data_IF_777826282754
#
_entry.id   IF_777826282754
#
_cell.length_a   1.000
_cell.length_b   1.000
_cell.length_c   1.000
_cell.angle_alpha   90.00
_cell.angle_beta   90.00
_cell.angle_gamma   90.00
#
_symmetry.space_group_name_H-M   'P 1'
#
loop_
_entity.id
_entity.type
_entity.pdbx_description
1 polymer ?
#
# COMPACT_ATOMS: atom_id res chain seq x y z
N UNK A 1 5.63 -7.33 20.81
CA UNK A 1 4.33 -6.67 20.66
C UNK A 1 4.10 -6.51 19.63
N UNK A 2 2.67 -6.66 19.28
CA UNK A 2 2.20 -6.20 18.02
C UNK A 2 1.58 -4.71 18.11
N UNK A 3 1.57 -3.60 17.43
CA UNK A 3 1.06 -2.78 17.09
C UNK A 3 0.14 -2.24 15.87
N UNK A 4 -1.89 -1.99 16.34
CA UNK A 4 -1.63 -2.20 15.26
C UNK A 4 -2.43 -0.74 14.87
N UNK A 5 -2.76 0.12 13.68
CA UNK A 5 -2.81 1.81 13.31
C UNK A 5 -4.28 1.45 12.58
N UNK A 6 -4.86 1.86 12.53
CA UNK A 6 -6.03 2.15 11.57
C UNK A 6 -6.50 3.37 11.13
N UNK A 7 -6.33 3.53 9.77
CA UNK A 7 -6.91 4.97 9.04
C UNK A 7 -8.00 4.52 8.50
N UNK A 8 -8.89 6.07 8.22
CA UNK A 8 -9.85 6.14 6.69
C UNK A 8 -9.67 7.25 5.93
N UNK A 9 -9.75 7.26 5.35
CA UNK A 9 -9.78 8.09 4.62
C UNK A 9 -10.68 8.38 2.75
N UNK A 10 -11.57 9.11 2.61
CA UNK A 10 -12.71 9.69 1.32
C UNK A 10 -11.72 10.12 0.48
N UNK A 11 -11.82 9.35 -0.98
CA UNK A 11 -11.34 10.20 -2.03
C UNK A 11 -13.24 10.58 -2.43
N UNK A 12 -13.17 11.86 -2.54
CA UNK A 12 -14.42 12.43 -3.26
C UNK A 12 -14.19 11.72 -5.08
N UNK A 13 -13.97 10.65 -5.18
CA UNK A 13 -13.80 10.33 -6.27
C UNK A 13 -14.66 8.50 -6.46
N UNK A 14 -15.58 8.04 -7.84
CA UNK A 14 -15.92 6.87 -7.64
C UNK A 14 -15.20 5.95 -7.68
N UNK A 15 -15.64 4.67 -7.03
CA UNK A 15 -14.85 3.52 -6.76
C UNK A 15 -14.39 3.21 -7.75
N UNK A 16 -14.55 3.17 -9.26
CA UNK A 16 -14.11 2.58 -10.35
C UNK A 16 -12.58 3.82 -10.48
N UNK A 17 -12.77 4.72 -10.47
CA UNK A 17 -11.81 5.90 -10.82
C UNK A 17 -10.48 5.55 -9.91
N UNK A 18 -11.19 5.62 -8.32
CA UNK A 18 -9.86 4.62 -7.35
C UNK A 18 -9.52 3.69 -7.68
N UNK A 19 -10.01 2.72 -8.57
CA UNK A 19 -10.07 1.43 -8.32
C UNK A 19 -8.30 1.43 -9.62
N UNK A 20 -8.91 2.06 -10.51
CA UNK A 20 -8.20 2.39 -11.53
C UNK A 20 -6.86 3.19 -11.02
N UNK A 21 -6.79 4.24 -10.38
CA UNK A 21 -5.85 4.58 -10.33
C UNK A 21 -4.84 4.03 -9.11
N UNK A 22 -5.23 2.86 -8.73
CA UNK A 22 -4.31 1.77 -7.70
C UNK A 22 -3.65 1.13 -8.92
N UNK A 23 -3.77 0.82 -9.77
CA UNK A 23 -3.46 0.33 -10.89
C UNK A 23 -2.48 0.77 -11.52
N UNK A 24 -2.24 1.88 -11.79
CA UNK A 24 -1.65 2.53 -12.46
C UNK A 24 -0.29 3.69 -11.28
N UNK A 25 -0.47 3.64 -10.03
CA UNK A 25 0.17 3.81 -8.93
C UNK A 25 1.64 3.74 -9.10
N UNK A 26 2.23 2.61 -9.72
CA UNK A 26 3.63 2.35 -9.81
C UNK A 26 3.79 2.26 -11.01
N UNK A 27 2.85 3.02 -12.26
CA UNK A 27 3.76 3.06 -13.28
C UNK A 27 3.51 4.30 -13.86
N UNK A 28 2.70 5.47 -12.94
CA UNK A 28 3.12 6.54 -13.20
C UNK A 28 3.86 7.36 -13.29
N UNK A 29 4.00 7.87 -13.99
CA UNK A 29 6.09 8.49 -14.59
C UNK A 29 6.14 9.82 -13.48
N UNK A 30 4.87 11.03 -13.67
CA UNK A 30 4.37 11.85 -12.79
C UNK A 30 4.40 11.97 -11.43
N UNK A 31 4.25 10.81 -11.01
CA UNK A 31 4.12 10.76 -9.06
C UNK A 31 5.31 9.80 -9.17
N UNK A 32 6.09 9.21 -9.59
CA UNK A 32 7.37 7.93 -9.31
C UNK A 32 7.84 8.36 -8.45
N UNK A 33 7.94 9.71 -8.40
CA UNK A 33 9.35 10.59 -7.10
C UNK A 33 8.91 10.43 -5.95
N UNK A 34 7.36 10.80 -5.72
CA UNK A 34 6.84 10.61 -4.08
C UNK A 34 7.15 9.14 -3.96
N UNK A 35 7.15 8.15 -4.81
CA UNK A 35 7.34 6.50 -4.51
C UNK A 35 8.88 6.03 -4.25
N UNK A 36 9.87 6.98 -4.69
CA UNK A 36 11.37 6.57 -4.74
C UNK A 36 11.57 5.51 -4.06
N UNK A 37 11.12 4.81 -2.95
CA UNK A 37 11.27 4.31 -1.87
C UNK A 37 10.65 2.83 -3.19
N UNK A 38 10.20 2.70 -3.45
CA UNK A 38 9.26 1.56 -4.34
C UNK A 38 10.58 1.41 -5.19
N UNK A 39 11.35 0.09 -5.38
CA UNK A 39 12.36 0.05 -6.17
C UNK A 39 11.84 -0.69 -7.62
N UNK A 40 11.04 -1.81 -7.18
CA UNK A 40 11.06 -2.84 -8.47
C UNK A 40 9.38 -3.32 -8.04
N UNK A 41 8.47 -3.37 -9.10
CA UNK A 41 7.11 -4.20 -8.77
C UNK A 41 7.06 -5.44 -9.50
N UNK A 42 6.88 -6.45 -9.59
CA UNK A 42 6.79 -7.59 -10.60
C UNK A 42 5.37 -8.29 -10.47
N UNK A 43 4.73 -8.56 -11.18
CA UNK A 43 3.52 -9.24 -11.37
C UNK A 43 3.17 -10.55 -11.09
N UNK A 44 3.64 -12.04 -10.07
CA UNK A 44 3.50 -12.81 -10.09
C UNK A 44 2.18 -14.00 -10.27
N UNK A 45 1.22 -13.39 -10.17
CA UNK A 45 0.24 -13.93 -11.22
C UNK A 45 -0.78 -12.83 -11.04
N UNK A 46 -1.90 -13.39 -11.95
CA UNK A 46 -3.11 -13.08 -12.36
C UNK A 46 -4.50 -13.59 -12.80
N UNK A 47 -5.20 -13.94 -12.29
CA UNK A 47 -6.27 -14.79 -12.42
C UNK A 47 -7.64 -14.01 -11.87
N UNK A 48 -8.64 -14.51 -13.61
CA UNK A 48 -9.80 -14.01 -13.05
C UNK A 48 -10.92 -15.03 -12.77
N UNK A 49 -11.37 -15.42 -11.90
CA UNK A 49 -12.67 -16.30 -11.82
C UNK A 49 -13.38 -16.15 -12.66
N UNK A 50 -14.09 -17.02 -13.90
CA UNK A 50 -15.52 -16.77 -14.12
C UNK A 50 -16.49 -16.74 -13.52
N UNK A 51 -16.57 -17.48 -12.70
CA UNK A 51 -17.96 -17.92 -11.58
C UNK A 51 -18.24 -16.90 -10.67
N UNK A 52 -17.17 -16.27 -10.20
CA UNK A 52 -17.32 -15.21 -8.60
C UNK A 52 -17.14 -14.09 -9.45
N UNK A 53 -16.56 -13.53 -10.94
CA UNK A 53 -16.65 -12.58 -11.49
C UNK A 53 -15.20 -11.89 -10.77
N UNK A 54 -14.42 -12.26 -9.41
CA UNK A 54 -13.38 -11.68 -8.94
C UNK A 54 -11.52 -11.93 -9.33
N UNK A 55 -10.99 -11.03 -9.78
CA UNK A 55 -9.99 -10.88 -9.72
C UNK A 55 -9.11 -11.14 -9.21
N UNK A 56 -8.11 -11.58 -8.96
CA UNK A 56 -6.55 -12.01 -8.23
C UNK A 56 -5.48 -11.88 -8.36
N UNK A 57 -4.62 -10.91 -7.73
CA UNK A 57 -3.61 -10.59 -8.24
C UNK A 57 -2.41 -10.83 -6.96
N UNK A 58 -1.12 -11.20 -7.55
CA UNK A 58 0.03 -11.58 -6.65
C UNK A 58 0.98 -10.61 -7.27
N UNK A 59 1.52 -9.59 -6.52
CA UNK A 59 3.07 -9.10 -7.11
C UNK A 59 4.07 -9.11 -5.82
N UNK A 60 5.23 -9.24 -6.39
CA UNK A 60 6.41 -8.86 -5.71
C UNK A 60 7.04 -7.30 -5.32
N UNK A 61 7.08 -7.14 -4.42
CA UNK A 61 7.36 -5.23 -4.34
C UNK A 61 9.03 -5.18 -3.86
N UNK A 62 9.66 -4.84 -3.93
CA UNK A 62 11.02 -4.11 -3.67
C UNK A 62 10.83 -2.99 -3.42
N UNK A 63 11.23 -2.88 -1.99
CA UNK A 63 11.67 -1.53 -1.30
C UNK A 63 12.76 -1.03 -1.17
N UNK A 64 13.30 0.18 -1.06
CA UNK A 64 14.23 1.32 -0.10
C UNK A 64 13.96 1.17 1.22
N UNK A 65 13.76 0.79 2.18
CA UNK A 65 13.12 0.57 3.59
C UNK A 65 14.81 0.32 4.32
N UNK A 66 15.22 1.40 4.53
CA UNK A 66 15.97 1.81 6.06
C UNK A 66 15.86 1.61 7.00
N UNK A 67 16.37 -0.06 7.93
CA UNK A 67 15.86 -0.44 8.82
C UNK A 67 16.59 0.63 10.11
N UNK A 68 16.24 0.54 11.69
CA UNK A 68 17.31 0.20 12.39
C UNK A 68 18.91 -0.09 12.36
N UNK A 69 19.15 0.55 12.69
CA UNK A 69 21.00 0.41 12.46
C UNK A 69 21.12 -0.66 12.42
N UNK A 70 21.17 -1.43 13.80
CA UNK A 70 21.53 -3.06 14.08
C UNK A 70 20.93 -3.96 13.18
N UNK A 71 19.71 -3.72 12.53
CA UNK A 71 19.13 -4.34 11.80
C UNK A 71 19.79 -4.31 10.11
N UNK A 72 20.17 -3.15 9.88
CA UNK A 72 21.21 -2.57 8.96
C UNK A 72 22.56 -3.63 8.91
N UNK A 73 22.90 -3.66 10.15
CA UNK A 73 24.33 -3.87 10.69
C UNK A 73 24.75 -5.29 10.58
N UNK A 74 23.24 -6.17 11.00
CA UNK A 74 23.02 -7.59 10.76
C UNK A 74 22.57 -7.97 9.52
N UNK A 75 21.91 -7.48 8.88
CA UNK A 75 21.37 -7.96 7.60
C UNK A 75 22.22 -7.22 6.39
N UNK A 76 22.80 -6.48 6.85
CA UNK A 76 24.03 -5.50 5.45
C UNK A 76 22.97 -4.69 4.34
N UNK A 77 21.82 -4.99 4.60
CA UNK A 77 20.86 -4.34 3.14
C UNK A 77 19.73 -3.09 3.62
N UNK A 78 19.54 -2.45 3.08
CA UNK A 78 18.21 -1.39 3.35
C UNK A 78 17.51 -1.89 2.45
N UNK A 79 17.07 -2.84 1.70
CA UNK A 79 15.95 -3.69 0.82
C UNK A 79 14.98 -4.56 1.59
N UNK A 80 14.04 -4.11 1.46
CA UNK A 80 12.92 -5.34 1.58
C UNK A 80 11.93 -5.46 0.74
N UNK A 81 11.50 -7.13 0.93
CA UNK A 81 10.82 -7.77 -0.69
C UNK A 81 9.67 -7.59 0.58
N UNK A 82 8.50 -7.47 -0.27
CA UNK A 82 6.83 -7.64 0.27
C UNK A 82 6.01 -8.38 -0.78
N UNK A 83 5.24 -9.12 -0.43
CA UNK A 83 4.11 -9.75 -1.18
C UNK A 83 2.71 -8.94 -1.00
N UNK A 84 2.40 -8.74 -2.66
CA UNK A 84 1.18 -7.77 -2.06
C UNK A 84 0.03 -8.94 -2.90
N UNK A 85 -0.97 -8.77 -2.25
CA UNK A 85 -1.96 -9.92 -2.68
C UNK A 85 -3.41 -9.04 -3.08
N UNK A 86 -4.30 -8.56 -4.03
CA UNK A 86 -4.88 -7.91 -4.58
C UNK A 86 -5.89 -8.49 -5.24
N UNK A 87 -7.60 -8.61 -4.20
CA UNK A 87 -8.61 -9.25 -4.31
C UNK A 87 -9.68 -8.30 -5.64
N UNK A 88 -10.14 -7.89 -5.96
CA UNK A 88 -10.74 -7.08 -6.51
C UNK A 88 -12.56 -7.96 -7.16
N UNK A 89 -13.42 -7.25 -6.61
CA UNK A 89 -14.90 -7.45 -6.66
C UNK A 89 -15.67 -6.34 -7.25
N UNK A 90 -16.25 -6.86 -8.56
CA UNK A 90 -16.71 -6.01 -8.92
C UNK A 90 -18.09 -5.56 -8.64
N UNK A 91 -18.54 -7.06 -8.66
CA UNK A 91 -20.07 -6.89 -7.84
C UNK A 91 -20.54 -6.39 -7.10
N UNK A 92 -19.89 -6.78 -6.09
CA UNK A 92 -19.76 -5.38 -4.21
C UNK A 92 -18.95 -4.52 -4.75
N UNK A 93 -18.45 -4.03 -5.42
CA UNK A 93 -17.57 -2.85 -5.30
C UNK A 93 -16.99 -2.74 -4.68
N UNK A 94 -15.92 -4.00 -4.73
CA UNK A 94 -14.69 -4.43 -3.25
C UNK A 94 -13.58 -4.29 -3.87
N UNK A 95 -12.52 -3.66 -3.31
CA UNK A 95 -11.10 -4.13 -3.55
C UNK A 95 -10.07 -4.11 -2.77
N UNK A 96 -9.76 -5.05 -2.51
CA UNK A 96 -8.77 -5.38 -1.24
C UNK A 96 -7.47 -5.55 -1.40
N UNK A 97 -6.18 -4.98 -0.75
CA UNK A 97 -5.01 -5.25 -1.09
C UNK A 97 -4.22 -5.46 0.42
N UNK A 98 -3.90 -6.44 0.55
CA UNK A 98 -2.87 -7.27 1.57
C UNK A 98 -1.45 -7.42 1.14
N UNK A 99 -0.64 -6.45 1.85
CA UNK A 99 0.51 -6.46 1.76
C UNK A 99 1.60 -6.72 2.94
N UNK A 100 2.57 -7.87 3.11
CA UNK A 100 3.31 -8.54 3.78
C UNK A 100 4.99 -8.54 3.74
N UNK A 101 5.95 -8.25 4.49
CA UNK A 101 6.89 -8.33 4.21
C UNK A 101 7.39 -9.98 4.09
N UNK A 102 8.38 -9.87 3.13
CA UNK A 102 8.81 -11.46 2.62
C UNK A 102 10.22 -11.26 3.42
N UNK A 103 10.87 -10.76 3.47
CA UNK A 103 12.17 -10.53 3.90
C UNK A 103 12.10 -9.67 5.41
N UNK A 104 13.65 -9.87 6.33
CA UNK A 104 13.54 -9.48 7.75
C UNK A 104 12.26 -9.96 8.72
N UNK A 105 11.52 -11.07 8.01
CA UNK A 105 10.54 -11.36 9.59
C UNK A 105 11.24 -12.24 10.65
N UNK A 106 12.23 -12.33 10.77
CA UNK A 106 12.94 -13.16 11.93
C UNK A 106 12.93 -11.48 13.08
N UNK A 107 13.10 -10.45 12.38
CA UNK A 107 13.40 -9.56 13.20
C UNK A 107 11.63 -8.85 13.46
N UNK A 108 11.18 -8.19 12.36
CA UNK A 108 9.84 -7.69 11.95
C UNK A 108 9.14 -8.18 11.18
N UNK A 109 7.99 -8.38 11.42
CA UNK A 109 6.81 -8.39 10.78
C UNK A 109 5.77 -7.39 10.76
N UNK A 110 5.24 -7.03 9.29
CA UNK A 110 5.05 -5.61 8.60
C UNK A 110 3.70 -6.62 8.04
N UNK A 111 2.31 -6.31 8.49
CA UNK A 111 1.01 -6.25 7.64
C UNK A 111 0.31 -4.89 6.88
N UNK A 112 0.02 -4.84 6.10
CA UNK A 112 -1.01 -3.91 5.96
C UNK A 112 -1.88 -4.28 4.76
N UNK A 113 -3.17 -3.94 5.23
CA UNK A 113 -4.26 -4.24 4.67
C UNK A 113 -5.04 -3.01 4.00
N UNK A 114 -5.44 -2.71 3.17
CA UNK A 114 -6.23 -1.55 2.57
C UNK A 114 -7.32 -1.37 2.07
N UNK A 115 -8.83 -1.46 2.12
CA UNK A 115 -9.56 -1.91 1.48
C UNK A 115 -10.65 -0.42 0.91
N UNK A 116 -11.37 -0.53 -0.27
CA UNK A 116 -11.63 0.36 -0.99
C UNK A 116 -13.15 0.00 -1.12
N UNK A 117 -14.08 0.58 -1.34
CA UNK A 117 -15.17 0.15 -1.18
C UNK A 117 -16.05 1.92 -1.38
N UNK A 118 -17.72 1.85 -1.84
CA UNK A 118 -18.03 3.70 -2.37
C UNK A 118 -18.60 3.53 -0.90
N UNK A 119 -18.76 4.68 -0.43
CA UNK A 119 -18.82 5.36 0.51
C UNK A 119 -20.17 5.46 1.15
N UNK A 120 -20.91 5.13 2.27
CA UNK A 120 -22.39 4.72 2.82
C UNK A 120 -23.06 5.61 1.97
N UNK A 121 -22.44 7.34 2.52
CA UNK A 121 -23.19 8.24 1.99
C UNK A 121 -23.29 8.60 0.47
N UNK A 122 -22.45 8.91 0.17
CA UNK A 122 -22.21 8.94 -1.42
C UNK A 122 -21.61 7.73 -2.19
N UNK A 123 -21.91 6.69 -2.52
CA UNK A 123 -21.46 5.63 -2.62
C UNK A 123 -21.49 5.76 -4.33
N UNK A 124 -21.92 6.56 -5.41
CA UNK A 124 -21.41 6.91 -6.66
C UNK A 124 -20.41 7.82 -7.03
N UNK A 125 -20.06 8.72 -6.10
CA UNK A 125 -18.86 9.91 -6.17
C UNK A 125 -17.83 9.69 -5.48
N UNK A 126 -18.28 8.88 -4.51
CA UNK A 126 -16.86 9.10 -3.11
C UNK A 126 -16.87 6.95 -2.71
N UNK A 127 -15.43 7.29 -2.68
CA UNK A 127 -15.18 6.03 -2.14
C UNK A 127 -14.10 6.06 -0.69
N UNK A 128 -14.47 5.25 0.08
CA UNK A 128 -14.10 4.93 1.11
C UNK A 128 -12.98 3.73 1.52
N UNK A 129 -11.98 4.35 1.84
CA UNK A 129 -10.49 3.78 1.65
C UNK A 129 -10.16 3.40 3.19
N UNK A 130 -10.54 2.15 3.94
CA UNK A 130 -9.92 1.96 5.03
C UNK A 130 -8.39 1.69 5.61
N UNK A 131 -7.55 1.59 5.58
CA UNK A 131 -6.25 1.40 6.15
C UNK A 131 -5.54 0.77 7.28
N UNK A 132 -5.28 -0.83 7.38
CA UNK A 132 -5.21 -0.99 8.53
C UNK A 132 -3.34 -1.59 8.59
N UNK A 133 -3.12 -1.31 9.29
CA UNK A 133 -1.47 -1.75 9.50
C UNK A 133 -0.88 -2.03 11.10
N UNK A 134 -0.40 -3.56 11.08
CA UNK A 134 0.31 -4.34 12.11
C UNK A 134 1.90 -4.72 11.83
N UNK A 135 2.23 -4.17 13.10
CA UNK A 135 3.48 -4.30 13.27
C UNK A 135 4.13 -5.15 14.77
N UNK A 136 4.96 -5.89 13.99
CA UNK A 136 5.48 -6.88 15.31
C UNK A 136 6.61 -6.79 15.07
N UNK A 137 7.77 -6.07 16.46
CA UNK A 137 8.89 -6.57 16.50
C UNK A 137 9.31 -7.40 17.27
N UNK A 138 9.79 -8.85 16.74
CA UNK A 138 10.36 -9.64 17.47
C UNK A 138 11.30 -9.59 18.18
N UNK A 139 11.47 -9.14 19.75
CA UNK A 139 12.44 -9.21 20.77
C UNK A 139 14.42 -10.50 20.08
N UNK A 140 14.73 -9.46 20.16
CA UNK A 140 16.41 -9.85 19.81
C UNK A 140 17.07 -9.30 21.83
N UNK A 141 16.89 -10.64 22.43
CA UNK A 141 17.80 -10.73 23.50
C UNK A 141 18.82 -9.38 24.43
N UNK A 142 19.43 -8.41 22.92
CA UNK A 142 20.26 -7.46 23.54
C UNK A 142 19.75 -6.12 23.18
N UNK A 143 18.35 -6.39 23.05
CA UNK A 143 17.78 -5.07 21.80
C UNK A 143 16.25 -4.64 23.00
N UNK A 144 16.01 -5.62 24.25
CA UNK A 144 14.73 -5.54 24.57
C UNK A 144 14.46 -4.07 25.53
N UNK A 145 15.55 -3.41 25.36
CA UNK A 145 15.33 -1.74 26.46
C UNK A 145 15.37 -0.76 24.78
N UNK A 146 15.62 -0.96 23.68
CA UNK A 146 15.43 -0.44 22.65
C UNK A 146 13.75 -1.09 22.02
N UNK A 147 13.09 -1.54 21.79
CA UNK A 147 12.58 -2.04 21.17
C UNK A 147 11.38 -0.95 20.70
N UNK A 148 11.20 -0.44 21.96
CA UNK A 148 10.01 0.93 21.74
C UNK A 148 10.07 1.86 21.17
N UNK A 149 11.42 2.00 21.08
CA UNK A 149 12.15 3.50 20.10
C UNK A 149 12.19 2.99 18.64
N UNK A 150 12.35 1.87 18.46
CA UNK A 150 12.30 1.55 17.36
C UNK A 150 11.41 1.18 16.50
N UNK A 151 10.28 0.62 17.16
CA UNK A 151 9.00 -0.02 17.02
C UNK A 151 8.01 1.52 16.66
N UNK A 152 8.74 2.50 17.36
CA UNK A 152 7.58 4.06 16.96
C UNK A 152 8.44 4.71 16.01
N UNK A 153 9.75 4.55 15.53
CA UNK A 153 10.37 5.22 14.33
C UNK A 153 10.13 4.01 13.58
N UNK A 154 9.56 3.34 13.31
CA UNK A 154 9.01 2.15 11.89
C UNK A 154 7.89 2.29 12.07
N UNK A 155 6.82 2.69 12.55
CA UNK A 155 5.45 3.12 13.03
C UNK A 155 5.23 4.54 11.96
N UNK A 156 6.48 5.46 12.48
CA UNK A 156 6.02 7.03 11.67
C UNK A 156 6.43 6.84 10.69
N UNK A 157 7.24 5.86 10.01
CA UNK A 157 7.82 5.71 8.72
C UNK A 157 6.74 4.80 7.79
N UNK A 158 6.40 3.89 8.16
CA UNK A 158 5.17 3.34 7.51
C UNK A 158 4.21 4.35 7.22
N UNK A 159 3.38 4.21 8.05
CA UNK A 159 2.18 5.81 8.31
C UNK A 159 2.67 6.74 7.18
N UNK A 160 3.77 7.17 6.79
CA UNK A 160 4.42 7.97 6.21
C UNK A 160 4.89 7.76 5.09
N UNK A 161 4.70 6.58 4.40
CA UNK A 161 4.59 6.06 3.11
C UNK A 161 3.22 5.80 2.85
N UNK A 162 2.43 5.83 3.75
CA UNK A 162 1.22 4.64 4.02
C UNK A 162 0.31 6.67 3.28
N UNK A 163 0.77 7.92 3.61
CA UNK A 163 -0.05 8.94 3.58
C UNK A 163 0.84 9.49 2.40
N UNK A 164 2.00 9.13 1.82
CA UNK A 164 2.49 9.78 0.45
C UNK A 164 1.67 8.44 -0.11
N UNK A 165 1.38 7.44 -0.66
CA UNK A 165 0.38 6.36 -1.22
C UNK A 165 -0.67 7.18 -1.61
N UNK A 166 -1.54 7.93 -0.69
CA UNK A 166 -2.69 8.67 -0.63
C UNK A 166 -2.44 8.95 -1.91
N UNK A 167 -1.51 10.04 -1.06
CA UNK A 167 -1.81 11.63 -2.38
C UNK A 167 -1.12 11.28 -3.77
N UNK A 168 -0.43 10.38 -4.14
CA UNK A 168 -0.32 10.19 -5.29
C UNK A 168 -1.85 9.12 -5.92
N UNK A 169 -2.42 8.19 -5.38
CA UNK A 169 -3.95 8.00 -5.28
C UNK A 169 -4.85 9.03 -5.71
N UNK A 170 -5.01 10.09 -4.96
CA UNK A 170 -5.72 10.93 -5.01
C UNK A 170 -5.44 12.31 -6.22
N UNK A 171 -3.64 12.18 -6.80
CA UNK A 171 -3.37 12.88 -7.96
C UNK A 171 -3.64 12.13 -9.68
N UNK A 172 -3.35 10.67 -9.11
CA UNK A 172 -3.80 9.94 -10.07
C UNK A 172 -5.37 10.12 -10.51
N UNK A 173 -6.13 9.88 -9.52
CA UNK A 173 -7.41 10.11 -9.59
C UNK A 173 -8.35 11.26 -10.21
N UNK A 174 -7.80 12.52 -10.20
CA UNK A 174 -7.54 13.86 -10.56
C UNK A 174 -7.08 13.42 -12.32
N UNK A 175 -6.09 13.25 -12.44
CA UNK A 175 -5.54 12.87 -13.77
C UNK A 175 -6.65 12.63 -14.47
N UNK A 176 -7.59 10.89 -14.16
CA UNK A 176 -8.50 10.62 -14.75
C UNK A 176 -9.61 10.82 -14.70
N UNK A 177 -9.66 12.02 -13.88
CA UNK A 177 -11.33 12.80 -14.20
C UNK A 177 -10.76 13.81 -15.18
N UNK A 178 -9.67 14.69 -15.42
CA UNK A 178 -9.87 15.37 -16.27
C UNK A 178 -9.79 14.32 -17.86
N UNK A 179 -9.08 13.96 -17.97
CA UNK A 179 -8.93 13.04 -18.99
C UNK A 179 -10.44 12.15 -19.68
N UNK A 180 -11.29 11.75 -18.33
CA UNK A 180 -12.71 11.64 -18.90
C UNK A 180 -13.18 13.01 -19.43
N UNK A 181 -13.11 13.95 -19.00
CA UNK A 181 -14.05 14.75 -19.20
C UNK A 181 -13.41 16.05 -20.59
N UNK A 182 -12.41 14.88 -21.22
CA UNK A 182 -11.44 15.37 -22.81
C UNK A 182 -10.62 16.41 -22.49
N UNK A 183 -10.40 17.00 -21.12
CA UNK A 183 -9.19 17.99 -20.74
C UNK A 183 -8.17 17.06 -21.29
N UNK A 184 -7.78 17.70 -22.15
CA UNK A 184 -5.95 17.54 -22.74
C UNK A 184 -5.02 18.13 -22.11
N UNK A 185 -4.42 17.21 -21.37
CA UNK A 185 -2.90 18.18 -20.71
C UNK A 185 -2.52 18.80 -21.74
N UNK A 186 -2.16 19.41 -21.80
CA UNK A 186 -0.88 19.59 -22.92
C UNK A 186 0.52 19.48 -21.92
N UNK A 187 1.30 18.73 -22.16
CA UNK A 187 2.47 18.10 -21.84
C UNK A 187 3.63 19.11 -22.01
#
# INVERSE_FOLDING_TARGET
>A
MVKSYTHEYIYKHPWERVTSASWRKFTDNENRHLLNHILEVDTLSYKLDPLSQRLYITRAVTTHFPGPWFIRKIVGQDICHCIESTIVDAQSRSMQLTSRNFSHQKFIEVEEKIRYEPHPDNPNEWTLCRQETSINIKPLSVLASMAEKVEQRYAEKVLKYGATGREVMESICKYLEAESRGIAFQS
#
